data_IF_428145885233
#
_entry.id   IF_428145885233
#
_cell.length_a   1.000
_cell.length_b   1.000
_cell.length_c   1.000
_cell.angle_alpha   90.00
_cell.angle_beta   90.00
_cell.angle_gamma   90.00
#
_symmetry.space_group_name_H-M   'P 1'
#
loop_
_entity.id
_entity.type
_entity.pdbx_description
1 polymer ?
#
# COMPACT_ATOMS: atom_id res chain seq x y z
N UNK A 1 6.60 -3.17 -3.01
CA UNK A 1 5.38 -3.04 -3.82
C UNK A 1 4.18 -4.60 -3.39
N UNK A 2 5.13 -5.92 -3.26
CA UNK A 2 3.94 -6.86 -3.22
C UNK A 2 3.07 -6.30 -2.27
N UNK A 3 3.54 -6.19 -1.33
CA UNK A 3 2.61 -6.52 0.15
C UNK A 3 2.08 -5.39 -0.18
N UNK A 4 2.23 -4.39 -0.76
CA UNK A 4 0.90 -3.09 -1.12
C UNK A 4 -0.28 -3.71 -1.75
N UNK A 5 0.21 -4.69 -2.96
CA UNK A 5 -0.59 -5.07 -4.46
C UNK A 5 -0.96 -6.38 -3.73
N UNK A 6 -0.93 -7.25 -2.65
CA UNK A 6 -1.81 -7.79 -1.49
C UNK A 6 -2.69 -7.23 -1.01
N UNK A 7 -2.77 -6.44 -0.11
CA UNK A 7 -3.56 -5.66 0.66
C UNK A 7 -4.55 -5.04 -0.61
N UNK A 8 -4.25 -4.44 -1.85
CA UNK A 8 -5.40 -4.34 -3.18
C UNK A 8 -6.67 -5.23 -2.31
N UNK A 9 -6.06 -6.76 -2.58
CA UNK A 9 -7.17 -7.88 -2.44
C UNK A 9 -7.84 -8.54 -0.95
N UNK A 10 -6.33 -8.01 -0.29
CA UNK A 10 -6.80 -8.54 1.35
C UNK A 10 -7.15 -6.82 1.48
N UNK A 11 -8.58 -6.28 1.84
CA UNK A 11 -8.68 -4.84 1.66
C UNK A 11 -8.90 -3.78 1.30
N UNK A 12 -8.18 -3.67 -0.31
CA UNK A 12 -8.49 -2.85 -0.81
C UNK A 12 -9.49 -3.05 -2.14
N UNK A 13 -9.80 -2.50 -3.36
CA UNK A 13 -10.41 -3.13 -4.35
C UNK A 13 -10.71 -4.11 -5.25
N UNK A 14 -9.39 -4.61 -5.02
CA UNK A 14 -9.83 -6.17 -5.63
C UNK A 14 -10.13 -7.34 -4.29
N UNK A 15 -11.02 -7.37 -3.36
CA UNK A 15 -11.44 -7.65 -2.48
C UNK A 15 -12.02 -9.56 -2.76
N UNK A 16 -12.72 -9.36 -4.15
CA UNK A 16 -13.50 -10.27 -4.45
C UNK A 16 -12.62 -11.42 -4.77
N UNK A 17 -11.15 -11.59 -5.03
CA UNK A 17 -10.22 -12.08 -5.42
C UNK A 17 -9.92 -13.01 -4.13
N UNK A 18 -10.31 -12.76 -3.00
CA UNK A 18 -10.49 -13.68 -1.37
C UNK A 18 -10.95 -14.98 -1.95
N UNK A 19 -11.63 -15.13 -2.66
CA UNK A 19 -12.40 -16.40 -3.01
C UNK A 19 -11.78 -17.67 -3.56
N UNK A 20 -10.22 -16.96 -4.16
CA UNK A 20 -8.94 -17.93 -4.80
C UNK A 20 -8.64 -18.85 -2.93
N UNK A 21 -9.02 -18.38 -2.13
CA UNK A 21 -8.58 -18.81 -0.82
C UNK A 21 -6.82 -18.94 -0.75
N UNK A 22 -5.90 -17.59 -1.39
CA UNK A 22 -4.35 -18.02 -1.62
C UNK A 22 -3.94 -17.00 -1.15
N UNK A 23 -2.70 -16.86 -0.54
CA UNK A 23 -1.89 -16.00 0.08
C UNK A 23 -0.99 -15.42 -0.60
N UNK A 24 -0.74 -15.73 -1.31
CA UNK A 24 0.37 -15.67 -2.62
C UNK A 24 0.04 -14.99 -3.88
N UNK A 25 -1.37 -14.57 -3.85
CA UNK A 25 -1.48 -13.30 -5.14
C UNK A 25 -1.61 -11.91 -4.66
N UNK A 26 -1.38 -11.07 -5.58
CA UNK A 26 -1.34 -9.82 -5.33
C UNK A 26 -1.75 -9.42 -6.91
N UNK A 27 -2.42 -8.20 -7.05
CA UNK A 27 -3.01 -7.61 -7.94
C UNK A 27 -3.32 -5.72 -7.81
N UNK A 28 -3.90 -5.13 -8.90
CA UNK A 28 -4.57 -3.75 -8.70
C UNK A 28 -5.98 -3.92 -10.02
N UNK A 29 -7.14 -3.31 -9.35
CA UNK A 29 -8.21 -2.74 -9.97
C UNK A 29 -7.30 -1.19 -11.11
N UNK A 30 -7.97 -1.62 -12.44
CA UNK A 30 -7.80 -0.48 -13.20
C UNK A 30 -9.11 0.07 -13.99
N UNK A 31 -9.68 1.59 -13.81
CA UNK A 31 -10.46 1.39 -14.36
C UNK A 31 -10.23 3.11 -15.44
N UNK A 32 -10.64 3.52 -16.39
CA UNK A 32 -10.42 4.91 -16.95
C UNK A 32 -11.71 5.89 -16.75
N UNK A 33 -11.11 7.14 -17.18
CA UNK A 33 -12.12 8.05 -17.31
C UNK A 33 -13.68 7.63 -18.52
N UNK A 34 -14.59 8.17 -17.46
CA UNK A 34 -16.29 7.82 -18.32
C UNK A 34 -16.49 5.85 -18.24
N UNK A 35 -15.24 5.23 -17.67
CA UNK A 35 -15.87 3.60 -18.01
C UNK A 35 -15.73 2.89 -19.15
N UNK A 36 -14.78 3.72 -19.97
CA UNK A 36 -14.06 3.06 -21.23
C UNK A 36 -13.49 1.57 -21.23
N UNK A 37 -12.89 1.73 -20.17
CA UNK A 37 -11.90 0.33 -20.03
C UNK A 37 -11.83 -0.09 -18.33
N UNK A 38 -11.99 -1.48 -18.49
CA UNK A 38 -11.92 -2.11 -17.36
C UNK A 38 -10.40 -2.76 -17.28
N UNK A 39 -9.63 -2.97 -16.17
CA UNK A 39 -8.23 -3.58 -16.30
C UNK A 39 -8.38 -4.47 -15.19
N UNK A 40 -7.73 -5.44 -14.81
CA UNK A 40 -7.47 -5.66 -13.59
C UNK A 40 -5.69 -6.88 -14.30
N UNK A 41 -4.88 -6.51 -13.16
CA UNK A 41 -3.61 -6.77 -13.35
C UNK A 41 -3.07 -7.62 -11.64
N UNK A 42 -3.16 -8.86 -12.07
CA UNK A 42 -2.50 -9.93 -10.96
C UNK A 42 -1.42 -10.93 -10.80
N UNK A 43 -0.75 -11.13 -10.13
CA UNK A 43 0.42 -12.42 -10.09
C UNK A 43 0.19 -12.76 -8.82
N UNK A 44 1.53 -14.30 -9.34
CA UNK A 44 1.96 -14.57 -8.13
C UNK A 44 3.53 -14.14 -8.45
N UNK A 45 4.00 -15.22 -7.31
CA UNK A 45 5.65 -15.45 -7.88
C UNK A 45 6.02 -16.71 -9.02
N UNK A 46 5.16 -17.28 -9.52
CA UNK A 46 5.25 -17.70 -10.89
C UNK A 46 4.27 -17.75 -12.25
N UNK A 47 3.45 -16.82 -11.86
CA UNK A 47 2.42 -15.94 -13.11
C UNK A 47 2.35 -14.88 -12.48
N UNK A 48 1.83 -14.13 -13.93
CA UNK A 48 1.23 -13.00 -14.58
C UNK A 48 0.28 -13.34 -15.40
N UNK A 49 -0.95 -12.27 -15.08
CA UNK A 49 -1.87 -12.05 -15.77
C UNK A 49 -2.74 -10.58 -15.83
N UNK A 50 -2.67 -10.35 -17.12
CA UNK A 50 -3.85 -9.16 -16.82
C UNK A 50 -5.27 -9.43 -17.91
N UNK A 51 -6.20 -8.82 -17.57
CA UNK A 51 -7.38 -8.97 -17.90
C UNK A 51 -8.00 -7.65 -18.57
N UNK A 52 -8.60 -7.69 -19.52
CA UNK A 52 -9.17 -6.09 -20.34
C UNK A 52 -10.48 -6.55 -20.69
N UNK A 53 -11.20 -5.50 -20.40
CA UNK A 53 -12.86 -5.90 -20.95
C UNK A 53 -12.86 -4.41 -21.04
N UNK A 54 -13.33 -4.10 -22.39
CA UNK A 54 -13.87 -2.51 -23.12
C UNK A 54 -14.78 -2.80 -25.01
N UNK A 55 -15.12 -1.99 -25.24
CA UNK A 55 -15.08 -2.34 -26.61
C UNK A 55 -14.51 -1.29 -28.22
N UNK A 56 -14.31 -2.25 -28.85
CA UNK A 56 -13.29 -1.57 -30.47
C UNK A 56 -13.79 -0.38 -30.34
N UNK A 57 -14.55 0.55 -30.52
CA UNK A 57 -15.12 1.52 -30.38
C UNK A 57 -15.16 2.44 -28.93
N UNK A 58 -14.82 3.29 -28.12
CA UNK A 58 -14.71 3.80 -27.22
C UNK A 58 -16.11 3.98 -26.78
N UNK A 59 -16.72 3.06 -25.71
CA UNK A 59 -18.22 3.29 -25.28
C UNK A 59 -18.29 3.50 -24.04
N UNK A 60 -18.54 3.61 -23.12
CA UNK A 60 -18.88 3.19 -21.48
C UNK A 60 -19.65 2.11 -21.08
N UNK A 61 -18.96 1.35 -20.44
CA UNK A 61 -19.40 0.33 -19.39
C UNK A 61 -20.33 0.20 -18.72
N UNK A 62 -20.28 1.08 -18.50
CA UNK A 62 -21.30 1.38 -17.27
C UNK A 62 -20.77 0.91 -15.89
N UNK A 63 -19.63 0.29 -15.64
CA UNK A 63 -19.04 -0.52 -14.67
C UNK A 63 -17.46 -0.37 -14.40
N UNK A 64 -17.06 -0.94 -13.07
CA UNK A 64 -15.71 -0.59 -12.63
C UNK A 64 -14.79 -2.05 -13.20
N UNK A 65 -13.79 -2.03 -12.69
CA UNK A 65 -12.80 -2.98 -12.61
C UNK A 65 -13.12 -4.00 -12.20
N UNK A 66 -13.96 -3.61 -11.08
CA UNK A 66 -14.12 -5.23 -9.87
C UNK A 66 -15.52 -5.45 -10.19
N UNK A 67 -16.02 -5.34 -11.02
CA UNK A 67 -17.57 -6.24 -11.64
C UNK A 67 -17.08 -6.75 -13.04
N UNK A 68 -15.94 -6.12 -13.93
CA UNK A 68 -15.74 -6.56 -15.07
C UNK A 68 -14.29 -7.49 -15.31
N UNK A 69 -13.15 -6.76 -15.00
CA UNK A 69 -12.60 -7.23 -15.62
C UNK A 69 -11.73 -8.41 -14.06
N UNK A 70 -11.77 -8.06 -12.68
CA UNK A 70 -11.25 -8.78 -11.89
C UNK A 70 -12.02 -10.30 -12.21
N UNK A 71 -13.36 -10.33 -11.68
CA UNK A 71 -14.35 -11.55 -12.16
C UNK A 71 -13.43 -12.67 -13.62
N UNK A 72 -13.61 -11.51 -14.76
CA UNK A 72 -12.37 -12.51 -15.43
C UNK A 72 -10.91 -12.87 -15.21
N UNK A 73 -10.41 -12.55 -14.69
CA UNK A 73 -8.87 -12.61 -13.82
C UNK A 73 -8.83 -13.86 -12.61
N UNK A 74 -10.27 -13.67 -11.87
CA UNK A 74 -10.37 -15.05 -10.58
C UNK A 74 -10.56 -15.86 -11.34
N UNK A 75 -11.32 -16.38 -12.42
CA UNK A 75 -12.27 -17.10 -13.27
C UNK A 75 -10.51 -17.99 -13.90
N UNK A 76 -10.12 -17.32 -14.41
CA UNK A 76 -8.88 -17.72 -15.19
C UNK A 76 -7.77 -18.44 -14.20
N UNK A 77 -7.71 -17.73 -13.35
CA UNK A 77 -6.49 -17.94 -12.05
C UNK A 77 -7.15 -19.17 -11.06
N UNK A 78 -8.23 -19.57 -10.61
CA UNK A 78 -9.02 -20.54 -10.30
C UNK A 78 -8.74 -21.71 -10.96
N UNK A 79 -8.93 -21.71 -12.37
CA UNK A 79 -7.98 -22.78 -13.05
C UNK A 79 -6.39 -22.92 -13.30
N UNK A 80 -5.82 -21.81 -13.72
CA UNK A 80 -4.38 -21.60 -13.74
C UNK A 80 -3.46 -21.98 -12.86
N UNK A 81 -4.42 -22.12 -10.84
CA UNK A 81 -3.42 -22.33 -10.07
C UNK A 81 -4.05 -23.73 -9.07
N UNK A 82 -4.86 -24.45 -9.95
CA UNK A 82 -5.35 -25.65 -9.55
C UNK A 82 -4.55 -26.60 -9.12
N UNK A 83 -4.50 -27.12 -8.04
CA UNK A 83 -3.38 -28.09 -7.29
C UNK A 83 -1.81 -27.31 -7.67
N UNK A 84 -1.53 -26.32 -7.37
CA UNK A 84 -0.14 -25.32 -7.59
C UNK A 84 0.17 -24.76 -6.46
N UNK A 85 1.10 -25.84 -5.37
CA UNK A 85 1.50 -25.36 -4.23
C UNK A 85 1.35 -23.48 -4.27
N UNK A 86 1.02 -22.81 -3.19
CA UNK A 86 1.51 -21.10 -3.13
C UNK A 86 2.67 -21.01 -3.44
N UNK A 87 3.32 -19.92 -3.80
CA UNK A 87 4.59 -19.50 -4.14
C UNK A 87 4.90 -17.93 -3.91
N UNK A 88 5.21 -17.77 -2.93
CA UNK A 88 5.77 -16.67 -2.20
C UNK A 88 6.62 -15.76 -2.75
N UNK A 89 6.84 -14.51 -3.30
CA UNK A 89 8.58 -13.48 -3.13
C UNK A 89 9.28 -13.72 -1.84
N UNK A 90 10.15 -14.17 -2.00
CA UNK A 90 11.58 -14.14 -1.20
C UNK A 90 11.08 -12.40 -0.69
N UNK A 91 11.15 -12.02 0.24
CA UNK A 91 12.11 -10.85 0.56
C UNK A 91 13.31 -10.56 -0.09
N UNK A 92 13.80 -10.12 -0.34
CA UNK A 92 15.37 -9.27 -0.97
C UNK A 92 16.13 -8.92 0.79
N UNK A 93 17.10 -8.95 0.97
CA UNK A 93 18.14 -9.01 1.67
C UNK A 93 18.25 -7.46 2.27
N UNK A 94 18.25 -6.29 1.59
CA UNK A 94 18.16 -4.84 2.02
C UNK A 94 16.69 -4.63 2.32
N UNK A 95 15.82 -5.41 2.08
CA UNK A 95 14.49 -5.29 3.16
C UNK A 95 14.59 -5.77 4.06
N UNK A 96 14.03 -4.54 5.11
CA UNK A 96 13.70 -4.80 6.87
C UNK A 96 12.04 -4.70 7.13
N UNK A 97 11.13 -5.44 8.05
CA UNK A 97 10.13 -5.07 7.90
C UNK A 97 10.63 -4.46 9.55
N UNK A 98 9.30 -3.43 9.77
CA UNK A 98 9.48 -2.69 11.17
C UNK A 98 8.30 -2.23 11.68
N UNK A 99 8.21 -1.83 12.88
CA UNK A 99 6.50 -1.40 13.38
C UNK A 99 6.79 -0.14 13.46
N UNK A 100 5.60 0.87 12.53
CA UNK A 100 5.01 2.20 12.89
C UNK A 100 4.11 2.34 13.38
N UNK A 101 3.46 3.84 13.42
CA UNK A 101 2.64 4.23 14.01
C UNK A 101 1.68 4.77 12.38
N UNK A 102 0.76 3.75 12.47
CA UNK A 102 0.38 4.19 10.60
C UNK A 102 -0.02 5.73 11.02
N UNK A 103 -0.53 6.50 11.53
CA UNK A 103 -0.47 7.57 11.74
C UNK A 103 0.34 8.63 11.11
N UNK A 104 1.84 8.71 11.93
CA UNK A 104 2.59 9.41 11.43
C UNK A 104 3.89 9.10 10.56
N UNK A 105 3.50 7.54 10.04
CA UNK A 105 4.53 6.97 9.26
C UNK A 105 6.01 7.03 9.99
N UNK A 106 6.02 7.38 11.33
CA UNK A 106 7.27 7.00 12.17
C UNK A 106 7.53 5.48 12.33
N UNK A 107 8.78 5.10 13.38
CA UNK A 107 8.83 3.98 13.89
C UNK A 107 7.98 4.00 15.41
N UNK A 108 7.12 3.09 15.11
CA UNK A 108 6.25 2.52 16.87
C UNK A 108 6.85 2.84 17.84
N UNK A 109 6.64 3.66 19.03
CA UNK A 109 7.11 3.42 19.90
C UNK A 109 6.80 2.21 21.10
N UNK A 110 7.88 2.06 21.93
CA UNK A 110 7.73 0.32 22.56
C UNK A 110 6.44 0.67 23.50
N UNK A 111 5.86 -0.30 23.43
CA UNK A 111 3.99 -0.87 23.74
C UNK A 111 2.89 -0.20 23.21
N UNK A 112 2.97 1.22 22.12
CA UNK A 112 2.21 1.67 21.39
C UNK A 112 1.28 -0.20 20.71
N UNK A 113 -0.26 0.54 21.13
CA UNK A 113 -0.68 -0.51 20.57
C UNK A 113 -1.60 -0.88 19.24
N UNK A 114 -1.60 0.32 18.56
CA UNK A 114 -1.73 0.69 17.22
C UNK A 114 -0.65 0.12 16.38
N UNK A 115 0.61 0.18 16.10
CA UNK A 115 1.95 0.01 15.44
C UNK A 115 1.35 -1.28 14.21
N UNK A 116 1.93 -0.86 13.35
CA UNK A 116 1.80 -1.94 12.45
C UNK A 116 2.76 -2.21 11.80
N UNK A 117 3.05 -3.69 11.59
CA UNK A 117 4.37 -3.71 10.20
C UNK A 117 4.38 -3.27 8.49
N UNK A 118 5.39 -2.24 8.62
CA UNK A 118 5.75 -2.20 7.15
C UNK A 118 6.85 -1.78 7.13
N UNK A 119 7.21 -2.22 5.37
CA UNK A 119 8.39 -2.96 4.82
C UNK A 119 9.39 -1.59 4.56
N UNK A 120 11.15 -1.33 4.66
CA UNK A 120 11.35 -0.22 4.02
C UNK A 120 13.06 -1.07 3.38
N UNK A 121 13.58 0.27 2.27
CA UNK A 121 15.03 -0.49 2.63
C UNK A 121 15.68 -0.08 3.90
N UNK A 122 16.69 -0.96 3.64
CA UNK A 122 17.05 -0.52 5.09
C UNK A 122 18.08 0.88 5.56
N UNK A 123 18.21 1.47 4.17
CA UNK A 123 18.61 3.24 4.25
C UNK A 123 17.46 4.16 4.62
N UNK A 124 15.93 3.53 4.61
CA UNK A 124 14.71 3.84 4.67
C UNK A 124 13.95 4.03 5.22
N UNK A 125 14.37 3.64 6.72
CA UNK A 125 13.63 3.06 8.06
C UNK A 125 13.46 4.49 8.58
N UNK A 126 12.07 4.78 8.94
CA UNK A 126 11.41 6.25 9.11
C UNK A 126 12.71 6.28 10.79
N UNK A 127 12.60 7.83 10.73
CA UNK A 127 13.27 8.22 12.21
C UNK A 127 12.21 7.58 13.10
N UNK A 128 12.39 8.00 14.23
CA UNK A 128 11.64 7.56 15.67
C UNK A 128 10.96 9.14 16.55
N UNK A 129 11.58 9.96 15.49
CA UNK A 129 10.62 11.43 15.85
C UNK A 129 10.33 12.48 14.50
N UNK A 130 9.70 13.03 14.21
CA UNK A 130 9.99 14.05 13.80
C UNK A 130 11.06 15.25 13.40
N UNK A 131 11.88 15.12 12.69
CA UNK A 131 12.91 16.01 12.63
C UNK A 131 12.16 17.48 12.32
N UNK A 132 11.05 17.95 12.29
CA UNK A 132 11.17 19.07 12.09
C UNK A 132 10.84 19.88 13.39
N UNK A 133 11.49 20.76 13.89
CA UNK A 133 11.25 21.71 14.96
C UNK A 133 10.12 22.17 15.16
N UNK A 134 9.80 21.53 16.05
CA UNK A 134 8.29 22.17 16.74
C UNK A 134 8.51 24.10 17.48
N UNK A 135 8.06 24.65 16.34
CA UNK A 135 8.50 26.09 16.69
C UNK A 135 7.29 26.36 17.67
N UNK A 136 8.01 26.53 18.97
CA UNK A 136 7.33 27.10 20.30
C UNK A 136 7.61 28.30 20.14
N UNK A 137 6.09 29.26 19.55
CA UNK A 137 6.28 30.67 19.58
C UNK A 137 6.24 31.59 21.01
N UNK A 138 6.36 30.56 22.44
CA UNK A 138 6.67 30.94 23.80
C UNK A 138 7.74 30.79 24.57
N UNK A 139 9.24 30.49 23.44
CA UNK A 139 10.59 31.12 23.51
C UNK A 139 11.08 31.85 23.71
N UNK A 140 11.06 32.94 22.74
CA UNK A 140 11.10 34.25 22.75
C UNK A 140 10.79 35.48 24.03
N UNK A 141 9.81 34.86 24.50
CA UNK A 141 9.14 36.21 25.68
C UNK A 141 9.97 35.86 26.82
N UNK A 142 10.55 35.00 26.82
CA UNK A 142 11.76 34.63 28.24
C UNK A 142 13.32 34.95 27.85
N UNK A 143 13.73 34.89 26.64
CA UNK A 143 14.93 35.64 26.51
C UNK A 143 14.75 37.09 26.42
N UNK A 144 13.82 37.44 25.66
CA UNK A 144 13.57 38.83 25.91
C UNK A 144 13.94 39.96 26.91
N UNK A 145 13.07 39.50 28.12
CA UNK A 145 12.87 39.69 29.83
C UNK A 145 14.15 39.31 30.43
N UNK A 146 15.89 38.84 30.09
CA UNK A 146 16.76 38.31 30.83
C UNK A 146 18.14 39.37 30.13
N UNK A 147 17.67 40.38 28.83
CA UNK A 147 19.16 40.86 28.58
C UNK A 147 18.56 42.88 28.90
N UNK A 148 17.99 43.25 29.72
CA UNK A 148 17.89 44.39 29.28
C UNK A 148 18.39 45.73 30.99
N UNK A 149 18.75 44.27 31.46
CA UNK A 149 19.16 44.56 32.97
C UNK A 149 21.21 45.14 32.82
N UNK A 150 21.68 45.18 31.94
CA UNK A 150 23.31 45.27 32.07
C UNK A 150 23.56 46.85 30.89
N UNK A 151 22.96 47.64 30.75
CA UNK A 151 23.78 48.74 30.33
C UNK A 151 22.80 49.96 30.86
N UNK A 152 22.69 50.51 32.24
CA UNK A 152 22.84 51.73 32.81
C UNK A 152 23.60 51.45 34.47
#
# INVERSE_FOLDING_TARGET
MNTALKDVIQHGTARAARVLNRQDIAGKTGTTNDQVDSWFAGFNADLVVTTWIGFDNPKSLHEYAAGLALPLWIDFMKVALKGKPESEMKQPENVVAVRIDPNSGLLARPNQANGIIEYFRNKEVPAEEDPTPVYNASNEQQQLTTGEDSLF
#
